data_IF_060259194429
#
_entry.id   IF_060259194429
#
_cell.length_a   1.000
_cell.length_b   1.000
_cell.length_c   1.000
_cell.angle_alpha   90.00
_cell.angle_beta   90.00
_cell.angle_gamma   90.00
#
_symmetry.space_group_name_H-M   'P 1'
#
loop_
_entity.id
_entity.type
_entity.pdbx_description
1 polymer ?
#
# COMPACT_ATOMS: atom_id res chain seq x y z
N UNK A 1 1.52 -8.07 14.97
CA UNK A 1 0.73 -7.38 14.34
C UNK A 1 1.28 -7.12 12.98
N UNK A 2 0.96 -8.23 11.41
CA UNK A 2 1.74 -7.49 9.99
C UNK A 2 0.96 -6.46 9.46
N UNK A 3 1.25 -5.55 9.08
CA UNK A 3 0.51 -4.32 8.08
C UNK A 3 1.09 -4.29 7.13
N UNK A 4 0.68 -5.15 5.79
CA UNK A 4 1.58 -4.42 4.19
C UNK A 4 0.55 -2.73 3.94
N UNK A 5 1.91 -1.95 3.68
CA UNK A 5 1.35 -1.44 2.67
C UNK A 5 1.73 -1.75 1.07
N UNK A 6 0.78 -1.36 0.30
CA UNK A 6 0.87 -1.74 -1.17
C UNK A 6 0.52 -0.55 -1.95
N UNK A 7 1.26 -0.28 -3.23
CA UNK A 7 1.02 0.53 -4.25
C UNK A 7 1.27 0.14 -5.65
N UNK A 8 0.36 -0.23 -6.07
CA UNK A 8 -0.04 -1.01 -7.63
C UNK A 8 0.32 -0.26 -8.78
N UNK A 9 0.33 1.56 -8.51
CA UNK A 9 0.33 2.07 -9.46
C UNK A 9 1.60 2.35 -10.20
N UNK A 10 1.95 3.14 -10.80
CA UNK A 10 3.25 4.21 -11.20
C UNK A 10 4.13 3.89 -10.53
N UNK A 11 5.61 3.11 -10.42
CA UNK A 11 6.79 2.72 -9.43
C UNK A 11 5.86 1.71 -8.30
N UNK A 12 5.46 0.89 -8.80
CA UNK A 12 4.77 -0.43 -7.77
C UNK A 12 5.67 -0.94 -6.57
N UNK A 13 5.56 -0.63 -5.33
CA UNK A 13 6.35 -1.21 -4.23
C UNK A 13 5.41 -1.09 -3.16
N UNK A 14 6.03 -2.01 -2.58
CA UNK A 14 5.29 -2.56 -1.05
C UNK A 14 5.99 -2.42 -0.05
N UNK A 15 5.75 -2.60 1.51
CA UNK A 15 6.07 -2.04 2.47
C UNK A 15 5.78 -3.30 3.64
N UNK A 16 6.40 -3.75 4.41
CA UNK A 16 5.75 -4.28 5.37
C UNK A 16 6.47 -3.77 7.28
N UNK A 17 5.29 -3.93 8.05
CA UNK A 17 5.70 -3.07 9.20
C UNK A 17 5.34 -4.60 10.18
N UNK A 18 5.95 -4.97 11.48
CA UNK A 18 5.65 -5.58 12.05
C UNK A 18 5.93 -4.89 13.39
N UNK A 19 4.52 -5.08 13.95
CA UNK A 19 4.68 -4.76 15.67
C UNK A 19 4.94 -3.41 16.02
N UNK A 20 4.80 -2.61 14.60
CA UNK A 20 5.18 -1.22 14.56
C UNK A 20 6.45 -0.59 13.94
N UNK A 21 7.14 -1.40 13.74
CA UNK A 21 8.26 -1.49 12.89
C UNK A 21 8.86 -1.62 11.68
N UNK A 22 9.02 -0.92 10.61
CA UNK A 22 9.36 -1.20 8.74
C UNK A 22 10.26 -2.03 9.31
N UNK A 23 9.90 -3.00 8.46
CA UNK A 23 10.61 -4.54 8.13
C UNK A 23 11.30 -4.41 6.79
N UNK A 24 10.90 -4.08 6.19
CA UNK A 24 11.60 -3.37 4.48
C UNK A 24 10.58 -2.59 3.84
N UNK A 25 10.95 -2.30 2.91
CA UNK A 25 10.44 -1.29 1.85
C UNK A 25 11.12 -1.50 0.36
N UNK A 26 10.48 -2.29 -0.52
CA UNK A 26 10.56 -2.63 -1.87
C UNK A 26 9.91 -2.31 -3.15
N UNK A 27 10.85 -2.03 -4.19
CA UNK A 27 10.39 -1.53 -5.40
C UNK A 27 10.00 -2.19 -6.40
N UNK A 28 9.08 -2.87 -7.07
CA UNK A 28 9.16 -3.50 -8.22
C UNK A 28 9.99 -3.49 -9.44
N UNK A 29 10.25 -2.58 -9.42
CA UNK A 29 11.66 -2.69 -10.45
C UNK A 29 12.57 -2.84 -10.21
N UNK A 30 12.76 -3.31 -8.89
CA UNK A 30 14.55 -3.80 -8.38
C UNK A 30 14.10 -5.30 -8.82
N UNK A 31 12.96 -5.94 -8.51
CA UNK A 31 13.04 -7.37 -9.15
C UNK A 31 12.68 -7.47 -10.76
N UNK A 32 12.00 -6.69 -11.10
CA UNK A 32 11.55 -6.91 -12.49
C UNK A 32 12.94 -6.22 -13.59
N UNK A 33 13.73 -5.45 -13.05
CA UNK A 33 14.44 -4.77 -13.76
C UNK A 33 14.27 -3.55 -15.20
N UNK A 34 12.72 -3.28 -14.86
CA UNK A 34 12.22 -2.79 -15.64
C UNK A 34 11.49 -1.18 -15.08
N UNK A 35 12.03 -0.12 -15.89
CA UNK A 35 12.35 1.30 -15.06
C UNK A 35 10.32 1.56 -14.78
N UNK A 36 10.13 2.08 -13.88
CA UNK A 36 8.86 2.40 -13.74
C UNK A 36 7.65 1.33 -13.88
N UNK A 37 8.26 0.03 -13.51
CA UNK A 37 7.45 -0.85 -13.57
C UNK A 37 6.15 -0.70 -12.58
N UNK A 38 4.57 -1.00 -13.12
CA UNK A 38 3.38 -0.79 -12.53
C UNK A 38 2.72 -2.24 -12.69
N UNK A 39 1.90 -1.69 -11.51
CA UNK A 39 0.65 -2.95 -11.60
C UNK A 39 0.94 -3.95 -10.09
N UNK A 40 0.71 -5.32 -10.72
CA UNK A 40 0.80 -6.33 -9.68
C UNK A 40 2.12 -6.76 -8.76
N UNK A 41 1.88 -6.91 -7.40
CA UNK A 41 2.94 -7.38 -6.86
C UNK A 41 3.15 -8.39 -6.04
N UNK A 42 1.65 -8.67 -5.68
CA UNK A 42 1.33 -9.90 -4.49
C UNK A 42 2.47 -11.12 -4.35
N UNK A 43 2.63 -11.26 -5.92
CA UNK A 43 3.61 -12.13 -6.39
C UNK A 43 4.80 -11.96 -5.16
N UNK A 44 5.25 -10.55 -5.24
CA UNK A 44 6.35 -10.48 -4.94
C UNK A 44 6.35 -10.01 -3.04
N UNK A 45 5.49 -10.27 -2.95
CA UNK A 45 4.63 -9.79 -1.66
C UNK A 45 4.69 -11.24 -0.66
N UNK A 46 4.18 -12.06 -1.40
CA UNK A 46 4.81 -13.35 -0.67
C UNK A 46 6.08 -14.59 -1.15
N UNK A 47 6.39 -13.71 -1.70
CA UNK A 47 8.04 -14.36 -1.62
C UNK A 47 9.28 -13.63 -0.65
N UNK A 48 8.48 -11.87 -0.47
CA UNK A 48 8.42 -11.01 0.49
C UNK A 48 8.85 -11.57 1.95
N UNK A 49 7.48 -12.14 2.19
CA UNK A 49 6.98 -12.72 3.75
C UNK A 49 7.91 -13.80 3.59
N UNK A 50 7.88 -14.89 2.90
CA UNK A 50 8.85 -16.21 2.90
C UNK A 50 9.95 -15.87 3.13
N UNK A 51 11.12 -15.02 2.41
CA UNK A 51 11.95 -14.34 3.03
C UNK A 51 12.49 -13.93 4.26
N UNK A 52 11.02 -13.28 4.76
CA UNK A 52 11.43 -12.76 6.08
C UNK A 52 11.13 -13.43 7.50
N UNK A 53 10.68 -14.91 6.93
CA UNK A 53 9.75 -15.89 7.79
C UNK A 53 8.81 -15.48 8.21
N UNK A 54 7.94 -14.43 7.65
CA UNK A 54 6.94 -14.07 8.70
C UNK A 54 5.47 -14.79 7.61
N UNK A 55 4.43 -15.79 7.93
CA UNK A 55 3.62 -15.85 7.13
C UNK A 55 2.23 -15.18 6.82
N UNK A 56 2.00 -15.39 5.71
CA UNK A 56 0.62 -14.91 5.07
C UNK A 56 -0.26 -14.56 6.27
N UNK A 57 -0.69 -15.53 6.81
CA UNK A 57 -1.66 -15.83 8.13
C UNK A 57 -1.00 -15.01 9.27
N UNK A 58 -0.28 -14.41 9.26
CA UNK A 58 0.22 -12.95 10.38
C UNK A 58 -0.37 -11.67 10.04
N UNK A 59 -0.56 -11.25 8.75
CA UNK A 59 -0.89 -10.45 8.12
C UNK A 59 -2.40 -9.76 8.78
N UNK A 60 -2.45 -8.86 9.34
CA UNK A 60 -3.70 -7.97 9.89
C UNK A 60 -4.36 -7.35 9.51
N UNK A 61 -3.62 -6.42 8.22
CA UNK A 61 -4.13 -5.30 7.21
C UNK A 61 -2.98 -4.81 6.38
N UNK A 62 -3.75 -4.34 5.64
CA UNK A 62 -3.71 -4.06 4.29
C UNK A 62 -3.65 -2.56 3.92
N UNK A 63 -2.53 -1.62 3.40
CA UNK A 63 -3.16 0.04 3.28
C UNK A 63 -2.38 -0.14 1.93
N UNK A 64 -3.58 0.53 0.99
CA UNK A 64 -2.78 0.99 0.07
C UNK A 64 -3.38 2.56 -0.50
N UNK A 65 -2.35 3.24 -1.45
CA UNK A 65 -2.70 4.43 -2.20
C UNK A 65 -3.35 4.46 -2.99
N UNK A 66 -3.87 3.54 -3.41
CA UNK A 66 -5.08 3.50 -4.34
C UNK A 66 -6.32 3.11 -4.13
N UNK A 67 -7.34 4.49 -4.63
CA UNK A 67 -8.90 3.69 -4.46
C UNK A 67 -9.35 3.50 -6.25
N UNK A 68 -8.50 3.75 -7.02
CA UNK A 68 -8.68 3.45 -8.06
C UNK A 68 -8.08 2.26 -9.08
N UNK A 69 -8.36 0.92 -8.46
CA UNK A 69 -7.81 -0.40 -9.20
C UNK A 69 -8.81 -0.27 -10.63
N UNK A 70 -7.89 0.34 -11.68
CA UNK A 70 -8.24 0.16 -13.13
C UNK A 70 -7.66 -1.32 -13.49
N UNK A 71 -7.48 -1.65 -12.53
CA UNK A 71 -6.60 -3.35 -12.95
C UNK A 71 -7.34 -4.30 -12.06
N UNK A 72 -7.59 -5.43 -12.74
CA UNK A 72 -8.16 -6.36 -12.21
C UNK A 72 -6.90 -7.22 -11.82
N UNK A 73 -6.39 -7.05 -10.37
CA UNK A 73 -5.48 -8.03 -10.16
C UNK A 73 -5.94 -9.32 -9.54
N UNK A 74 -5.14 -10.13 -10.67
CA UNK A 74 -5.89 -11.60 -10.62
C UNK A 74 -5.77 -12.12 -9.47
N UNK A 75 -5.33 -11.53 -8.24
CA UNK A 75 -4.84 -12.25 -6.44
C UNK A 75 -5.79 -11.09 -5.93
N UNK A 76 -5.48 -10.13 -5.77
CA UNK A 76 -6.86 -9.20 -4.65
C UNK A 76 -8.33 -9.29 -5.27
N UNK A 77 -9.34 -9.67 -4.44
CA UNK A 77 -10.71 -9.53 -5.10
C UNK A 77 -10.98 -8.29 -4.12
N UNK A 78 -11.30 -7.31 -4.63
CA UNK A 78 -11.85 -6.29 -3.58
C UNK A 78 -13.65 -6.49 -3.16
N UNK A 79 -13.46 -7.09 -1.80
CA UNK A 79 -15.33 -6.99 -2.02
C UNK A 79 -16.70 -5.91 -1.74
N UNK A 80 -15.59 -4.81 -1.38
CA UNK A 80 -16.30 -3.55 -0.95
C UNK A 80 -15.25 -2.57 -1.53
N UNK A 81 -15.83 -1.68 -3.15
CA UNK A 81 -15.04 -0.42 -3.06
C UNK A 81 -15.58 0.42 -2.52
N UNK A 82 -15.31 1.51 -2.05
CA UNK A 82 -15.49 2.67 -1.62
C UNK A 82 -14.76 3.56 -2.72
N UNK A 83 -15.64 4.67 -3.52
CA UNK A 83 -14.78 6.02 -3.51
C UNK A 83 -14.66 6.87 -2.66
N UNK A 84 -13.36 7.61 -2.53
CA UNK A 84 -13.28 9.03 -1.88
C UNK A 84 -14.65 10.14 -2.13
N UNK A 85 -15.14 10.33 -0.55
CA UNK A 85 -15.76 11.41 -0.83
C UNK A 85 -15.20 12.66 -0.74
N UNK A 86 -14.08 12.56 -0.08
CA UNK A 86 -13.20 13.77 0.43
C UNK A 86 -11.69 13.87 0.42
N UNK A 87 -10.94 14.50 -0.12
CA UNK A 87 -9.45 14.04 -0.20
C UNK A 87 -8.83 13.65 1.05
N UNK A 88 -9.06 14.55 1.87
CA UNK A 88 -8.78 13.27 3.36
C UNK A 88 -8.99 12.78 4.15
N UNK A 89 -9.84 11.52 3.51
CA UNK A 89 -10.48 10.58 3.71
C UNK A 89 -10.02 9.43 3.29
N UNK A 90 -9.40 8.85 4.36
CA UNK A 90 -9.52 7.00 4.14
C UNK A 90 -10.83 6.29 4.01
N UNK A 91 -10.47 5.07 3.28
CA UNK A 91 -11.75 4.36 2.63
C UNK A 91 -11.41 3.05 3.79
N UNK A 92 -12.40 2.73 4.28
CA UNK A 92 -12.40 1.07 4.70
C UNK A 92 -12.71 0.41 3.68
N UNK A 93 -12.14 -0.54 3.17
CA UNK A 93 -12.18 -1.80 2.55
C UNK A 93 -12.05 -2.85 3.23
N UNK A 94 -12.56 -4.24 2.47
CA UNK A 94 -12.01 -5.48 2.70
C UNK A 94 -11.52 -6.33 1.25
N UNK A 95 -10.04 -6.76 1.63
CA UNK A 95 -9.78 -7.51 0.25
C UNK A 95 -9.42 -8.93 0.59
N UNK A 96 -10.33 -9.51 -0.21
CA UNK A 96 -9.40 -11.61 -0.49
C UNK A 96 -8.59 -11.71 -1.24
N UNK A 97 -7.50 -12.74 -0.69
CA UNK A 97 -6.16 -12.87 -0.92
C UNK A 97 -5.75 -14.51 -0.08
N UNK A 98 -5.45 -15.35 -0.98
CA UNK A 98 -5.75 -16.92 -0.19
C UNK A 98 -6.79 -17.00 0.46
N UNK A 99 -8.10 -17.21 -0.04
CA UNK A 99 -8.90 -17.27 0.78
C UNK A 99 -8.98 -16.81 1.86
N UNK A 100 -8.76 -15.88 2.60
CA UNK A 100 -8.49 -14.97 3.44
C UNK A 100 -9.51 -13.33 3.32
N UNK A 101 -9.98 -13.09 4.00
CA UNK A 101 -10.71 -11.74 3.98
C UNK A 101 -10.07 -10.53 4.99
N UNK A 102 -9.17 -9.56 4.72
CA UNK A 102 -7.98 -9.14 5.06
C UNK A 102 -8.81 -7.42 5.12
N UNK A 103 -8.57 -7.07 6.37
CA UNK A 103 -9.20 -5.39 6.35
C UNK A 103 -8.33 -4.64 5.51
N UNK A 104 -8.76 -3.88 4.63
CA UNK A 104 -8.06 -2.73 3.89
C UNK A 104 -8.14 -1.69 3.75
N UNK A 105 -7.30 -0.60 4.23
CA UNK A 105 -7.43 1.21 4.17
C UNK A 105 -7.17 1.20 2.51
N UNK A 106 -7.94 2.19 2.27
CA UNK A 106 -7.56 3.00 0.84
C UNK A 106 -7.38 4.21 1.30
N UNK A 107 -6.18 4.98 1.43
CA UNK A 107 -5.61 5.78 2.06
C UNK A 107 -5.37 6.79 0.51
N UNK A 108 -5.50 8.48 0.21
CA UNK A 108 -5.64 9.47 -0.42
C UNK A 108 -3.91 9.22 -1.27
N UNK A 109 -3.79 9.79 -1.97
CA UNK A 109 -2.45 9.44 -2.68
C UNK A 109 -1.36 10.44 -1.62
N UNK A 110 -2.06 11.82 -1.55
CA UNK A 110 -1.41 13.30 -0.92
C UNK A 110 -1.35 12.70 0.24
N UNK A 111 -2.13 12.27 1.37
CA UNK A 111 -2.24 11.67 2.55
C UNK A 111 -1.17 10.48 2.67
N UNK A 112 -0.57 9.55 1.92
CA UNK A 112 0.37 9.08 2.04
C UNK A 112 1.37 9.82 2.12
N UNK A 113 2.08 10.70 1.01
CA UNK A 113 2.99 11.33 0.95
C UNK A 113 3.17 12.25 2.10
N UNK A 114 1.90 12.67 2.86
CA UNK A 114 1.99 13.71 4.10
C UNK A 114 2.36 12.52 5.06
N UNK A 115 1.73 11.61 5.66
CA UNK A 115 2.01 10.70 6.60
C UNK A 115 3.36 10.21 6.40
N UNK A 116 4.15 10.01 5.54
CA UNK A 116 5.50 9.75 5.10
C UNK A 116 6.86 10.81 5.81
N UNK A 117 6.57 11.84 5.42
CA UNK A 117 7.30 12.47 5.37
C UNK A 117 7.15 13.32 6.97
N UNK A 118 6.46 13.45 7.31
CA UNK A 118 6.03 13.66 8.76
C UNK A 118 6.42 12.86 10.02
N UNK A 119 5.80 11.44 9.83
CA UNK A 119 6.28 10.34 10.61
C UNK A 119 7.72 9.82 10.30
N UNK A 120 8.92 10.24 9.19
CA UNK A 120 9.66 10.09 8.64
C UNK A 120 10.90 11.53 9.43
N UNK A 121 10.10 12.63 9.56
CA UNK A 121 10.95 13.63 10.24
C UNK A 121 10.95 13.44 12.01
N UNK A 122 10.57 12.88 12.29
CA UNK A 122 11.07 12.62 14.05
C UNK A 122 10.48 13.91 14.90
N UNK A 123 9.50 14.75 14.32
CA UNK A 123 9.21 16.50 14.50
C UNK A 123 7.58 15.89 15.41
N UNK A 124 8.00 16.55 16.51
CA UNK A 124 6.46 16.26 17.12
C UNK A 124 5.21 16.80 16.38
N UNK A 125 5.76 18.19 16.09
CA UNK A 125 4.60 19.01 15.25
C UNK A 125 5.52 19.54 13.84
N UNK A 126 4.85 19.34 13.00
CA UNK A 126 5.16 19.88 11.17
C UNK A 126 3.90 20.58 10.44
N UNK A 127 4.57 21.53 9.84
CA UNK A 127 3.29 21.30 8.55
C UNK A 127 4.11 20.87 7.43
N UNK A 128 3.31 20.06 7.13
CA UNK A 128 3.34 19.31 6.19
C UNK A 128 2.88 19.78 4.38
N UNK A 129 4.06 19.80 3.64
CA UNK A 129 3.48 20.39 1.95
C UNK A 129 3.37 19.07 0.92
N UNK A 130 2.47 19.01 0.68
CA UNK A 130 2.87 17.70 -0.69
C UNK A 130 2.63 18.05 -2.01
N UNK A 131 3.34 17.77 -3.18
CA UNK A 131 3.64 18.64 -4.12
C UNK A 131 3.50 16.83 -5.17
N UNK A 132 2.72 17.05 -5.99
CA UNK A 132 2.94 15.96 -7.17
C UNK A 132 2.34 16.59 -8.27
N UNK A 133 2.96 15.32 -9.01
CA UNK A 133 2.37 15.65 -10.79
C UNK A 133 0.97 15.25 -11.33
N UNK A 134 0.49 14.62 -9.73
CA UNK A 134 -1.16 13.56 -10.51
C UNK A 134 -1.51 13.71 -8.55
N UNK A 135 -3.04 12.66 -8.78
CA UNK A 135 -3.36 12.20 -8.11
C UNK A 135 -4.72 11.59 -7.98
N UNK A 136 -5.50 11.27 -6.80
CA UNK A 136 -6.78 10.82 -6.81
C UNK A 136 -7.64 11.17 -7.46
N UNK A 137 -7.27 12.37 -7.65
CA UNK A 137 -8.30 13.35 -8.66
C UNK A 137 -8.45 14.30 -9.56
N UNK A 138 -7.55 13.20 -10.21
CA UNK A 138 -6.76 14.37 -11.53
C UNK A 138 -6.47 13.06 -12.15
#
# INVERSE_FOLDING_TARGET
MVVLGICGGHDANWCVFKDGKLIGAFEKERFSRIRHDEGYVMDLVDKTLENLGISFDEVSLIATSEANFKGTDPGLHYIKKRIYDEPDQWVDMQVEYHGRIIPCFAIPHHLCHAAYSYYASNEDESVVLTWDGGGDFY
#
